data_IF_032271719768
#
_entry.id   IF_032271719768
#
_cell.length_a   1.000
_cell.length_b   1.000
_cell.length_c   1.000
_cell.angle_alpha   90.00
_cell.angle_beta   90.00
_cell.angle_gamma   90.00
#
_symmetry.space_group_name_H-M   'P 1'
#
loop_
_entity.id
_entity.type
_entity.pdbx_description
1 polymer ?
#
# COMPACT_ATOMS: atom_id res chain seq x y z
N UNK A 1 -6.58 -20.70 -7.26
CA UNK A 1 -7.65 -20.74 -8.26
C UNK A 1 -7.07 -19.15 -8.40
N UNK A 2 -7.07 -18.36 -9.71
CA UNK A 2 -6.66 -17.37 -9.50
C UNK A 2 -8.05 -16.21 -10.37
N UNK A 3 -7.67 -14.96 -9.66
CA UNK A 3 -9.38 -14.34 -9.36
C UNK A 3 -8.85 -12.51 -10.15
N UNK A 4 -9.43 -11.77 -10.81
CA UNK A 4 -8.92 -10.31 -11.09
C UNK A 4 -10.08 -9.64 -10.07
N UNK A 5 -9.13 -8.77 -9.89
CA UNK A 5 -9.96 -7.51 -9.14
C UNK A 5 -9.82 -6.50 -9.75
N UNK A 6 -11.21 -5.58 -10.32
CA UNK A 6 -10.91 -4.11 -10.79
C UNK A 6 -11.62 -3.31 -9.69
N UNK A 7 -10.56 -1.76 -9.58
CA UNK A 7 -11.06 -1.10 -8.80
C UNK A 7 -11.46 0.12 -10.04
N UNK A 8 -12.29 1.08 -9.76
CA UNK A 8 -13.24 2.02 -9.99
C UNK A 8 -13.35 2.69 -9.40
N UNK A 9 -13.31 4.00 -8.36
CA UNK A 9 -13.06 4.50 -7.56
C UNK A 9 -13.42 4.18 -6.37
N UNK A 10 -12.18 3.57 -6.26
CA UNK A 10 -12.11 2.34 -4.73
C UNK A 10 -12.68 1.34 -4.34
N UNK A 11 -13.90 0.63 -5.31
CA UNK A 11 -14.88 -0.11 -5.03
C UNK A 11 -14.05 -1.82 -5.90
N UNK A 12 -13.78 -2.29 -5.22
CA UNK A 12 -13.53 -3.93 -5.73
C UNK A 12 -14.63 -4.65 -6.69
N UNK A 13 -14.20 -5.01 -7.47
CA UNK A 13 -15.16 -6.21 -8.48
C UNK A 13 -14.59 -7.23 -8.47
N UNK A 14 -14.71 -8.24 -8.11
CA UNK A 14 -14.14 -9.75 -8.43
C UNK A 14 -14.49 -10.57 -9.93
N UNK A 15 -13.86 -10.88 -10.84
CA UNK A 15 -14.40 -11.21 -12.23
C UNK A 15 -13.30 -12.43 -12.56
N UNK A 16 -13.48 -13.43 -12.25
CA UNK A 16 -13.02 -15.03 -12.43
C UNK A 16 -12.02 -15.05 -13.87
N UNK A 17 -12.52 -14.44 -15.21
CA UNK A 17 -12.43 -14.37 -16.23
C UNK A 17 -11.31 -13.12 -17.31
N UNK A 18 -10.22 -13.48 -17.51
CA UNK A 18 -9.47 -12.72 -17.85
C UNK A 18 -9.94 -11.78 -19.55
N UNK A 19 -10.86 -12.25 -20.16
CA UNK A 19 -11.36 -12.35 -21.37
C UNK A 19 -12.53 -10.96 -21.24
N UNK A 20 -12.92 -10.20 -20.23
CA UNK A 20 -13.57 -9.60 -19.82
C UNK A 20 -13.29 -8.37 -19.18
N UNK A 21 -12.11 -8.21 -19.19
CA UNK A 21 -11.08 -6.97 -18.57
C UNK A 21 -11.36 -6.09 -19.82
N UNK A 22 -11.30 -6.48 -21.16
CA UNK A 22 -11.53 -5.02 -21.87
C UNK A 22 -12.46 -4.57 -21.80
N UNK A 23 -13.60 -4.96 -21.49
CA UNK A 23 -15.23 -4.62 -21.57
C UNK A 23 -15.01 -3.49 -20.42
N UNK A 24 -14.11 -3.04 -19.59
CA UNK A 24 -14.14 -1.81 -18.67
C UNK A 24 -13.49 -0.90 -18.55
N UNK A 25 -14.04 0.10 -19.81
CA UNK A 25 -13.01 1.42 -20.52
C UNK A 25 -12.51 2.23 -19.22
N UNK A 26 -13.35 2.28 -17.95
CA UNK A 26 -13.34 2.98 -17.01
C UNK A 26 -11.97 2.93 -15.64
N UNK A 27 -11.69 1.52 -15.71
CA UNK A 27 -10.92 1.27 -14.23
C UNK A 27 -9.59 1.85 -14.13
N UNK A 28 -8.86 1.88 -13.17
CA UNK A 28 -8.15 2.91 -12.62
C UNK A 28 -7.00 1.88 -12.64
N UNK A 29 -7.17 0.07 -12.56
CA UNK A 29 -5.97 -0.53 -12.85
C UNK A 29 -6.79 -1.99 -12.39
N UNK A 30 -6.29 -2.96 -13.11
CA UNK A 30 -6.53 -4.62 -12.84
C UNK A 30 -5.45 -4.98 -11.73
N UNK A 31 -5.95 -6.29 -10.70
CA UNK A 31 -5.00 -6.41 -10.09
C UNK A 31 -4.92 -8.50 -9.91
N UNK A 32 -4.69 -8.75 -10.46
CA UNK A 32 -4.15 -9.94 -10.76
C UNK A 32 -4.07 -10.74 -9.26
N UNK A 33 -4.72 -11.85 -8.65
CA UNK A 33 -4.75 -12.36 -6.87
C UNK A 33 -4.68 -13.68 -7.43
N UNK A 34 -3.30 -14.81 -6.85
CA UNK A 34 -2.96 -15.60 -6.98
C UNK A 34 -2.76 -16.33 -5.54
N UNK A 35 -4.14 -17.51 -5.52
CA UNK A 35 -4.03 -18.08 -4.33
C UNK A 35 -2.80 -18.85 -4.77
N UNK A 36 -1.89 -18.88 -2.64
CA UNK A 36 -0.84 -20.43 -2.78
C UNK A 36 -1.52 -21.16 -2.12
N UNK A 37 -1.28 -22.86 -1.86
CA UNK A 37 -1.72 -23.49 -1.59
C UNK A 37 -1.92 -23.66 -0.06
N UNK A 38 -0.66 -22.44 0.79
CA UNK A 38 -0.30 -22.16 1.76
C UNK A 38 -0.89 -21.13 2.57
N UNK A 39 -1.97 -20.49 1.78
CA UNK A 39 -3.10 -19.54 2.73
C UNK A 39 -2.26 -18.06 2.53
N UNK A 40 -1.23 -18.28 1.46
CA UNK A 40 -0.79 -16.65 0.81
C UNK A 40 -1.82 -16.33 -0.14
N UNK A 41 -1.78 -15.09 -0.49
CA UNK A 41 -2.15 -14.32 -2.02
C UNK A 41 -0.91 -13.44 -2.24
N UNK A 42 -1.06 -13.90 -3.46
CA UNK A 42 0.52 -13.02 -4.59
C UNK A 42 -0.93 -11.74 -5.40
N UNK A 43 -0.48 -10.78 -5.38
CA UNK A 43 -1.30 -9.60 -5.68
C UNK A 43 -0.29 -9.39 -7.07
N UNK A 44 -0.58 -8.95 -8.23
CA UNK A 44 -0.18 -8.44 -9.40
C UNK A 44 -0.82 -7.85 -10.41
N UNK A 45 -0.38 -6.52 -10.23
CA UNK A 45 -1.24 -5.13 -11.37
C UNK A 45 -0.85 -5.88 -12.83
N UNK A 46 -2.19 -5.71 -13.41
CA UNK A 46 -1.99 -6.35 -15.22
C UNK A 46 -2.98 -4.99 -15.67
N UNK A 47 -2.71 -5.39 -17.14
CA UNK A 47 -2.81 -4.86 -18.22
C UNK A 47 -4.48 -5.27 -18.39
N UNK A 48 -4.93 -4.71 -19.72
CA UNK A 48 -6.48 -5.63 -19.94
C UNK A 48 -6.55 -6.52 -20.55
N UNK A 49 -5.16 -7.52 -21.24
CA UNK A 49 -4.57 -8.78 -21.41
C UNK A 49 -4.37 -9.87 -19.94
N UNK A 50 -4.12 -9.26 -19.13
CA UNK A 50 -3.62 -10.20 -18.00
C UNK A 50 -1.81 -9.87 -17.93
N UNK A 51 -1.49 -9.39 -18.80
CA UNK A 51 0.25 -9.31 -18.51
C UNK A 51 0.32 -7.57 -17.53
N UNK A 52 1.54 -8.84 -16.94
CA UNK A 52 2.06 -7.75 -15.69
C UNK A 52 2.24 -6.39 -15.77
N UNK A 53 1.85 -5.74 -15.25
CA UNK A 53 2.57 -4.07 -15.77
C UNK A 53 2.11 -3.51 -14.15
N UNK A 54 3.55 -2.54 -13.92
CA UNK A 54 3.46 -1.98 -12.58
C UNK A 54 2.25 -0.75 -12.64
N UNK A 55 1.54 -0.37 -11.07
CA UNK A 55 1.26 0.29 -11.02
C UNK A 55 1.81 1.74 -11.03
N UNK A 56 1.13 2.50 -11.70
CA UNK A 56 1.92 4.12 -11.31
C UNK A 56 1.28 5.15 -10.64
N UNK A 57 1.62 6.16 -9.58
CA UNK A 57 0.97 6.62 -9.54
C UNK A 57 1.78 8.41 -9.25
N UNK A 58 2.02 9.58 -9.83
CA UNK A 58 2.93 10.59 -9.86
C UNK A 58 4.21 10.26 -10.03
N UNK A 59 5.16 10.40 -9.17
CA UNK A 59 6.76 10.08 -9.43
C UNK A 59 6.50 8.22 -8.64
N UNK A 60 6.01 7.92 -8.29
CA UNK A 60 5.95 6.61 -8.02
C UNK A 60 5.71 5.00 -8.73
N UNK A 61 6.10 4.19 -8.56
CA UNK A 61 5.72 3.22 -9.42
C UNK A 61 5.44 1.55 -8.49
N UNK A 62 4.62 0.92 -8.41
CA UNK A 62 4.48 0.18 -7.52
C UNK A 62 4.91 -0.81 -8.17
N UNK A 63 6.24 -1.98 -7.90
CA UNK A 63 7.06 -3.17 -8.53
C UNK A 63 6.37 -4.59 -7.89
N UNK A 64 6.37 -4.33 -6.93
CA UNK A 64 5.94 -6.08 -6.09
C UNK A 64 4.45 -5.76 -4.72
N UNK A 65 4.40 -6.66 -4.89
CA UNK A 65 3.77 -6.96 -3.59
C UNK A 65 4.48 -8.37 -2.98
N UNK A 66 4.88 -8.01 -1.88
CA UNK A 66 4.90 -9.29 -1.10
C UNK A 66 3.76 -10.74 -0.83
N UNK A 67 4.01 -11.54 -0.57
CA UNK A 67 2.80 -12.90 -0.35
C UNK A 67 2.39 -11.99 1.21
N UNK A 68 1.41 -12.11 0.99
CA UNK A 68 -0.23 -11.54 2.01
C UNK A 68 -1.01 -13.06 2.32
N UNK A 69 -0.94 -12.92 4.03
CA UNK A 69 -1.72 -13.80 4.67
C UNK A 69 -2.90 -13.58 4.18
N UNK A 70 -3.79 -14.64 4.10
CA UNK A 70 -5.44 -14.64 3.88
C UNK A 70 -6.11 -14.70 4.98
N UNK A 71 -5.04 -14.60 6.45
CA UNK A 71 -6.02 -15.64 7.45
C UNK A 71 -6.06 -14.94 8.44
N UNK A 72 -7.49 -14.14 8.47
CA UNK A 72 -8.38 -13.22 9.06
C UNK A 72 -8.05 -11.90 9.38
N UNK A 73 -9.56 -11.62 9.48
CA UNK A 73 -9.80 -9.93 9.15
C UNK A 73 -9.84 -9.64 10.17
N UNK A 74 -9.38 -10.39 11.35
CA UNK A 74 -9.01 -9.30 13.09
C UNK A 74 -7.45 -9.07 12.62
N UNK A 75 -7.04 -9.78 12.13
CA UNK A 75 -5.29 -9.36 12.72
C UNK A 75 -4.28 -8.86 11.68
N UNK A 76 -3.72 -7.56 12.40
CA UNK A 76 -2.86 -6.79 11.09
C UNK A 76 -1.64 -7.57 10.97
N UNK A 77 -1.82 -8.06 9.60
CA UNK A 77 -0.11 -8.97 9.30
C UNK A 77 1.00 -7.70 8.69
N UNK A 78 1.94 -7.75 8.81
CA UNK A 78 3.07 -7.35 8.22
C UNK A 78 3.20 -7.38 6.59
N UNK A 79 3.51 -6.85 5.82
CA UNK A 79 3.57 -7.36 4.50
C UNK A 79 4.59 -6.20 3.76
N UNK A 80 5.25 -6.64 2.86
CA UNK A 80 6.40 -5.56 1.94
C UNK A 80 5.63 -5.23 0.98
N UNK A 81 6.00 -4.59 0.45
CA UNK A 81 6.19 -3.37 -1.11
C UNK A 81 7.01 -3.42 -1.36
N UNK A 82 7.47 -2.98 -2.78
CA UNK A 82 8.60 -2.76 -3.40
C UNK A 82 8.14 -1.53 -3.67
N UNK A 83 8.49 -0.42 -3.76
CA UNK A 83 8.19 0.97 -4.88
C UNK A 83 9.47 1.19 -5.21
N UNK A 84 9.29 1.88 -6.69
CA UNK A 84 10.50 2.58 -7.19
C UNK A 84 9.68 4.11 -7.65
N UNK A 85 10.85 5.12 -6.59
CA UNK A 85 10.62 6.66 -6.79
C UNK A 85 11.49 6.75 -8.33
N UNK A 86 10.27 7.23 -9.76
CA UNK A 86 11.08 6.87 -11.21
C UNK A 86 11.35 7.82 -11.53
N UNK A 87 11.53 9.45 -10.73
CA UNK A 87 12.03 10.54 -10.83
C UNK A 87 13.64 10.32 -10.69
N UNK A 88 14.18 9.46 -9.24
CA UNK A 88 15.74 9.22 -9.09
C UNK A 88 16.11 7.80 -9.53
N UNK A 89 15.09 6.46 -9.88
CA UNK A 89 15.25 5.79 -10.33
C UNK A 89 15.50 4.62 -9.10
N UNK A 90 15.17 5.40 -7.51
CA UNK A 90 15.78 4.34 -6.59
C UNK A 90 14.45 3.64 -5.94
N UNK A 91 15.20 2.47 -5.31
CA UNK A 91 13.95 1.31 -4.82
C UNK A 91 14.00 1.35 -3.76
N UNK A 92 12.61 1.11 -2.92
CA UNK A 92 12.41 1.11 -1.53
C UNK A 92 11.72 -0.23 -0.89
N UNK A 93 12.55 -1.14 -0.10
CA UNK A 93 11.34 -1.69 0.47
C UNK A 93 10.63 -0.97 1.46
N UNK A 94 9.15 -1.16 1.43
CA UNK A 94 8.52 -0.62 2.64
C UNK A 94 7.15 -1.52 2.90
N UNK A 95 7.41 -1.71 4.40
CA UNK A 95 6.48 -2.64 5.22
C UNK A 95 5.30 -1.80 5.59
N UNK A 96 4.31 -2.48 5.16
CA UNK A 96 2.85 -2.11 4.93
C UNK A 96 1.89 -3.15 6.16
N UNK A 97 0.87 -2.57 6.75
CA UNK A 97 0.43 -3.17 8.14
C UNK A 97 -0.96 -3.24 7.57
N UNK A 98 -1.62 -4.81 7.64
CA UNK A 98 -3.36 -4.64 6.93
C UNK A 98 -3.48 -5.79 7.30
N UNK A 99 -5.27 -5.51 7.91
CA UNK A 99 -5.92 -6.75 8.40
C UNK A 99 -6.65 -7.68 7.05
N UNK A 100 -6.85 -7.01 5.99
CA UNK A 100 -7.62 -8.10 4.84
C UNK A 100 -6.60 -8.00 3.44
N UNK A 101 -6.62 -9.23 3.20
CA UNK A 101 -5.47 -9.21 1.52
C UNK A 101 -6.39 -8.92 0.53
N UNK A 102 -7.92 -8.95 0.73
CA UNK A 102 -8.69 -8.36 -0.65
C UNK A 102 -8.90 -6.63 -0.86
N UNK A 103 -8.54 -5.95 0.47
CA UNK A 103 -8.08 -4.32 0.25
C UNK A 103 -7.35 -4.19 0.50
N UNK A 104 -5.77 -4.83 -0.02
CA UNK A 104 -4.26 -4.02 0.24
C UNK A 104 -4.29 -2.99 -0.70
N UNK A 105 -4.80 -3.22 -2.07
CA UNK A 105 -4.58 -1.74 -3.25
C UNK A 105 -5.27 -1.07 -2.62
N UNK A 106 -6.95 -1.15 -2.88
CA UNK A 106 -7.26 0.44 -2.82
C UNK A 106 -7.63 1.23 -1.08
N UNK A 107 -7.20 0.10 -0.16
CA UNK A 107 -6.85 0.44 1.18
C UNK A 107 -5.63 1.12 1.80
N UNK A 108 -4.81 0.33 1.20
CA UNK A 108 -3.31 0.67 1.96
C UNK A 108 -2.10 1.14 0.61
N UNK A 109 -1.85 0.19 -0.60
CA UNK A 109 -1.09 0.82 -1.29
C UNK A 109 -1.43 2.02 -2.02
N UNK A 110 -2.37 2.16 -2.52
CA UNK A 110 -3.04 3.01 -3.26
C UNK A 110 -2.85 4.36 -2.66
N UNK A 111 -3.79 4.68 -1.48
CA UNK A 111 -3.33 5.78 -0.57
C UNK A 111 -1.90 6.06 0.06
N UNK A 112 -0.95 4.99 0.06
CA UNK A 112 0.39 5.22 0.24
C UNK A 112 0.91 5.75 -0.98
N UNK A 113 0.86 5.37 -1.81
CA UNK A 113 1.77 5.82 -3.46
C UNK A 113 0.91 7.26 -3.45
N UNK A 114 -0.54 7.68 -3.05
CA UNK A 114 -0.77 8.97 -3.06
C UNK A 114 0.26 10.05 -2.22
N UNK A 115 0.23 9.73 -0.66
CA UNK A 115 1.36 9.88 0.14
C UNK A 115 2.51 10.22 -0.31
N UNK A 116 3.26 9.31 -0.60
CA UNK A 116 4.36 9.98 -1.59
C UNK A 116 4.36 10.42 -2.62
N UNK A 117 3.38 10.70 -3.28
CA UNK A 117 3.16 11.67 -4.40
C UNK A 117 2.90 13.62 -3.74
N UNK A 118 2.51 13.58 -2.97
CA UNK A 118 2.07 14.47 -1.94
C UNK A 118 3.68 15.23 -1.54
N UNK A 119 4.56 14.10 -0.48
CA UNK A 119 5.13 14.51 -0.16
C UNK A 119 6.86 14.59 -1.31
N UNK A 120 6.05 14.15 -2.45
CA UNK A 120 7.48 14.10 -3.62
C UNK A 120 8.59 13.33 -3.78
N UNK A 121 9.22 12.81 -2.85
CA UNK A 121 9.77 11.82 -2.81
C UNK A 121 9.47 10.92 -1.28
N UNK A 122 10.00 9.64 -1.38
CA UNK A 122 10.05 8.51 -0.36
C UNK A 122 11.02 8.87 1.46
N UNK A 123 11.98 9.94 0.56
CA UNK A 123 12.72 10.23 1.99
C UNK A 123 12.31 11.33 2.28
N UNK A 124 11.38 12.16 1.83
CA UNK A 124 10.79 13.26 2.73
C UNK A 124 9.73 13.01 3.03
N UNK A 125 9.13 11.98 2.93
CA UNK A 125 7.93 11.00 3.81
C UNK A 125 8.18 10.57 4.94
N UNK A 126 9.42 10.00 5.00
CA UNK A 126 10.26 9.79 6.30
C UNK A 126 10.68 10.53 7.03
N UNK A 127 11.08 11.32 6.58
CA UNK A 127 11.98 12.73 7.39
C UNK A 127 10.37 13.22 8.36
N UNK A 128 9.06 13.47 7.83
CA UNK A 128 8.08 14.15 8.03
C UNK A 128 7.87 12.94 9.16
N UNK A 129 7.60 11.80 9.21
CA UNK A 129 7.37 11.19 9.89
C UNK A 129 7.94 11.28 11.53
N UNK A 130 9.57 11.39 11.19
CA UNK A 130 10.66 11.44 12.07
C UNK A 130 10.67 13.09 13.11
N UNK A 131 9.99 13.93 12.20
CA UNK A 131 9.81 15.28 12.92
C UNK A 131 8.33 15.21 13.52
N UNK A 132 7.09 14.42 12.79
CA UNK A 132 6.47 14.39 13.78
C UNK A 132 6.25 13.83 15.47
N UNK A 133 6.94 12.54 15.03
CA UNK A 133 7.70 11.36 16.23
C UNK A 133 8.58 12.41 17.73
N UNK A 134 9.66 13.02 17.02
CA UNK A 134 10.26 14.34 17.85
C UNK A 134 9.39 15.02 18.55
N UNK A 135 8.62 15.87 17.07
CA UNK A 135 7.71 16.97 18.10
C UNK A 135 6.94 16.10 19.27
N UNK A 136 6.12 14.96 19.23
CA UNK A 136 5.48 14.24 20.05
C UNK A 136 6.46 14.19 21.33
N UNK A 137 7.47 13.51 20.84
CA UNK A 137 8.03 13.27 22.05
C UNK A 137 8.33 14.63 23.22
N UNK A 138 9.38 15.61 22.15
CA UNK A 138 9.16 16.88 23.03
C UNK A 138 7.66 17.51 23.81
N UNK A 139 6.80 16.94 22.93
CA UNK A 139 5.54 17.66 24.06
C UNK A 139 5.04 17.08 25.04
N UNK A 140 5.44 15.56 25.26
CA UNK A 140 5.38 14.50 26.24
C UNK A 140 6.64 14.93 27.09
N UNK A 141 7.90 15.26 27.07
CA UNK A 141 9.08 15.52 27.65
C UNK A 141 8.59 16.83 28.56
N UNK A 142 7.95 18.02 27.89
CA UNK A 142 7.58 19.34 28.18
C UNK A 142 6.58 18.84 29.33
N UNK A 143 5.50 18.40 29.30
CA UNK A 143 4.60 17.37 30.22
C UNK A 143 4.45 17.54 31.02
N UNK A 144 5.81 16.10 31.09
CA UNK A 144 6.24 15.61 32.46
C UNK A 144 7.48 16.27 33.42
N UNK A 145 7.94 17.60 32.52
CA UNK A 145 8.68 18.71 33.41
C UNK A 145 8.10 19.89 34.28
N UNK A 146 6.68 19.91 33.58
CA UNK A 146 5.79 21.01 33.86
C UNK A 146 5.04 20.03 35.49
N UNK A 147 4.46 18.66 34.91
CA UNK A 147 4.06 17.92 36.12
C UNK A 147 5.26 17.78 37.51
N UNK A 148 6.46 17.82 37.39
CA UNK A 148 7.93 17.73 38.13
C UNK A 148 7.48 19.14 39.27
N UNK A 149 7.66 19.98 37.94
CA UNK A 149 7.69 21.53 38.38
C UNK A 149 6.89 22.04 39.68
N UNK A 150 5.56 21.39 39.19
CA UNK A 150 4.37 21.82 40.32
C UNK A 150 3.92 20.67 41.65
N UNK A 151 5.25 19.70 42.13
CA UNK A 151 4.93 19.36 43.17
C UNK A 151 6.67 19.80 43.64
N UNK A 152 6.88 20.54 43.04
CA UNK A 152 7.97 21.44 44.05
C UNK A 152 7.92 22.79 44.87
#
# INVERSE_FOLDING_TARGET
MTYYAFYQNGVSVSNPNISDLSQYPDIEYFVKEEYSVHGYAKYTTVDAKGLPVPLKIGGFELRDVGYVSYVSATKQYPFTITICETRLNNVFPVTLYGTNAVSIYPGLVVPFLNLLNEHGSYLSYKQSLEVERLHNKVNSLTKQLEECRSRI
#
